data_IF_853222442383
#
_entry.id   IF_853222442383
#
_cell.length_a   1.000
_cell.length_b   1.000
_cell.length_c   1.000
_cell.angle_alpha   90.00
_cell.angle_beta   90.00
_cell.angle_gamma   90.00
#
_symmetry.space_group_name_H-M   'P 1'
#
loop_
_entity.id
_entity.type
_entity.pdbx_description
1 polymer ?
#
# COMPACT_ATOMS: atom_id res chain seq x y z
N UNK A 1 14.01 53.38 -26.33
CA UNK A 1 14.07 52.11 -26.94
C UNK A 1 14.96 51.14 -25.88
N UNK A 2 15.32 50.00 -26.32
CA UNK A 2 16.10 48.99 -25.01
C UNK A 2 16.65 48.19 -26.06
N UNK A 3 17.82 48.63 -26.60
CA UNK A 3 18.48 47.25 -27.61
C UNK A 3 18.76 46.41 -26.97
N UNK A 4 18.13 45.28 -26.95
CA UNK A 4 19.01 43.74 -26.64
C UNK A 4 19.31 43.58 -27.13
N UNK A 5 21.12 43.19 -26.84
CA UNK A 5 22.07 42.92 -27.50
C UNK A 5 21.77 41.04 -28.06
N UNK A 6 22.03 40.76 -28.79
CA UNK A 6 22.16 39.47 -29.79
C UNK A 6 22.57 38.30 -28.62
N UNK A 7 23.26 38.71 -28.08
CA UNK A 7 23.72 37.59 -26.62
C UNK A 7 22.48 37.60 -25.41
N UNK A 8 21.99 38.48 -25.26
CA UNK A 8 21.04 38.65 -24.14
C UNK A 8 20.02 37.52 -24.33
N UNK A 9 18.94 37.83 -25.96
CA UNK A 9 18.10 37.33 -26.80
C UNK A 9 18.70 35.50 -26.28
N UNK A 10 19.90 35.22 -27.13
CA UNK A 10 20.12 34.41 -26.91
C UNK A 10 19.86 33.47 -25.28
N UNK A 11 20.56 34.25 -24.14
CA UNK A 11 20.34 34.18 -22.84
C UNK A 11 19.36 33.90 -22.54
N UNK A 12 18.08 34.25 -22.85
CA UNK A 12 16.88 34.40 -22.44
C UNK A 12 16.14 33.61 -23.36
N UNK A 13 16.56 32.74 -24.94
CA UNK A 13 16.26 31.82 -25.07
C UNK A 13 16.59 30.26 -24.38
N UNK A 14 17.61 30.22 -23.99
CA UNK A 14 18.48 29.01 -23.28
C UNK A 14 17.79 29.04 -21.79
N UNK A 15 17.30 30.45 -21.14
CA UNK A 15 16.56 30.20 -19.89
C UNK A 15 15.54 29.99 -19.64
N UNK A 16 14.81 30.33 -20.98
CA UNK A 16 12.86 30.16 -21.03
C UNK A 16 13.47 27.93 -21.53
N UNK A 17 14.03 28.00 -22.15
CA UNK A 17 14.20 26.21 -22.90
C UNK A 17 14.24 25.40 -21.93
N UNK A 18 15.20 26.06 -20.81
CA UNK A 18 15.87 25.17 -19.71
C UNK A 18 14.63 24.86 -18.36
N UNK A 19 14.07 26.43 -18.32
CA UNK A 19 12.48 26.58 -17.18
C UNK A 19 11.55 25.48 -18.26
N UNK A 20 11.55 25.59 -19.13
CA UNK A 20 10.28 24.78 -19.59
C UNK A 20 10.99 23.18 -19.48
N UNK A 21 11.97 22.67 -19.86
CA UNK A 21 12.39 21.13 -19.43
C UNK A 21 12.24 20.82 -18.07
N UNK A 22 12.56 22.13 -17.10
CA UNK A 22 12.35 21.93 -15.89
C UNK A 22 10.95 21.56 -15.75
N UNK A 23 9.86 22.61 -15.66
CA UNK A 23 8.11 22.23 -15.61
C UNK A 23 7.99 20.87 -16.25
N UNK A 24 8.51 20.64 -17.26
CA UNK A 24 8.10 18.98 -17.94
C UNK A 24 8.00 18.28 -16.97
N UNK A 25 9.62 18.18 -16.45
CA UNK A 25 10.10 16.78 -15.68
C UNK A 25 9.39 17.02 -14.49
N UNK A 26 8.98 18.16 -14.09
CA UNK A 26 8.47 18.70 -12.43
C UNK A 26 6.61 17.83 -12.69
N UNK A 27 6.27 18.37 -13.87
CA UNK A 27 3.97 17.34 -14.06
C UNK A 27 4.70 16.03 -14.28
N UNK A 28 5.64 15.46 -14.82
CA UNK A 28 5.59 13.99 -14.99
C UNK A 28 6.41 13.55 -13.51
N UNK A 29 6.95 13.91 -12.58
CA UNK A 29 7.29 13.50 -11.27
C UNK A 29 5.69 13.84 -10.58
N UNK A 30 5.08 14.55 -10.61
CA UNK A 30 4.06 14.39 -9.95
C UNK A 30 2.75 13.48 -10.62
N UNK A 31 2.55 13.63 -11.63
CA UNK A 31 1.66 12.78 -12.40
C UNK A 31 2.66 11.26 -11.78
N UNK A 32 3.64 10.49 -11.49
CA UNK A 32 3.79 8.92 -11.01
C UNK A 32 3.62 9.58 -9.83
N UNK A 33 3.62 10.27 -9.16
CA UNK A 33 3.66 10.40 -7.48
C UNK A 33 2.01 10.44 -7.41
N UNK A 34 1.39 10.74 -8.60
CA UNK A 34 0.10 10.52 -8.05
C UNK A 34 -0.69 8.62 -8.47
N UNK A 35 -0.03 8.77 -9.61
CA UNK A 35 -0.40 6.95 -10.13
C UNK A 35 -0.06 6.45 -8.83
N UNK A 36 1.09 6.08 -8.08
CA UNK A 36 1.67 5.33 -7.41
C UNK A 36 0.61 5.53 -6.12
N UNK A 37 0.18 6.90 -5.68
CA UNK A 37 -1.08 7.12 -4.49
C UNK A 37 -2.17 6.01 -4.69
N UNK A 38 -2.64 6.43 -6.14
CA UNK A 38 -4.12 5.62 -6.53
C UNK A 38 -3.91 4.62 -7.14
N UNK A 39 -2.78 3.59 -6.75
CA UNK A 39 -2.45 2.28 -6.54
C UNK A 39 -2.21 1.53 -5.69
N UNK A 40 -1.77 2.22 -4.58
CA UNK A 40 -1.53 1.85 -3.41
C UNK A 40 -2.69 2.00 -2.39
N UNK A 41 -3.87 3.12 -2.45
CA UNK A 41 -5.13 3.37 -2.21
C UNK A 41 -5.78 2.14 -2.51
N UNK A 42 -5.98 2.01 -3.91
CA UNK A 42 -6.79 0.81 -4.70
C UNK A 42 -6.44 -0.67 -3.91
N UNK A 43 -5.00 -0.79 -4.15
CA UNK A 43 -4.58 -1.87 -3.32
C UNK A 43 -4.95 -2.19 -2.00
N UNK A 44 -5.28 -0.84 -0.97
CA UNK A 44 -5.64 -1.33 0.60
C UNK A 44 -7.10 -1.28 0.54
N UNK A 45 -7.06 -0.79 -0.35
CA UNK A 45 -9.05 -0.67 -0.30
C UNK A 45 -9.90 -2.15 -0.75
N UNK A 46 -9.09 -2.58 -2.08
CA UNK A 46 -9.42 -3.98 -2.52
C UNK A 46 -8.98 -5.04 -0.97
N UNK A 47 -8.14 -5.10 -0.62
CA UNK A 47 -7.87 -5.95 0.90
C UNK A 47 -8.06 -5.88 1.71
N UNK A 48 -9.05 -4.60 2.23
CA UNK A 48 -9.83 -3.96 3.25
C UNK A 48 -11.36 -4.52 2.67
N UNK A 49 -11.74 -4.31 1.15
CA UNK A 49 -13.11 -4.90 0.90
C UNK A 49 -12.97 -6.45 1.01
N UNK A 50 -11.92 -6.89 0.81
CA UNK A 50 -11.84 -8.27 0.71
C UNK A 50 -11.92 -9.17 2.44
N UNK A 51 -11.03 -8.38 3.17
CA UNK A 51 -11.32 -8.78 4.41
C UNK A 51 -12.25 -8.52 5.26
N UNK A 52 -13.67 -7.76 4.62
CA UNK A 52 -14.95 -7.35 5.10
C UNK A 52 -15.47 -9.00 4.74
N UNK A 53 -15.46 -8.43 3.02
CA UNK A 53 -16.48 -9.39 2.51
C UNK A 53 -16.09 -11.24 3.28
N UNK A 54 -14.87 -11.83 3.73
CA UNK A 54 -14.62 -12.84 3.83
C UNK A 54 -15.16 -12.85 5.32
N UNK A 55 -15.36 -11.70 6.14
CA UNK A 55 -15.93 -11.97 7.67
C UNK A 55 -17.27 -12.33 7.64
N UNK A 56 -17.96 -11.97 6.35
CA UNK A 56 -19.57 -11.76 6.45
C UNK A 56 -19.59 -12.81 5.35
N UNK A 57 -19.16 -13.47 4.74
CA UNK A 57 -19.69 -14.85 3.75
C UNK A 57 -19.14 -16.04 4.16
N UNK A 58 -20.14 -17.13 4.10
CA UNK A 58 -19.37 -18.85 3.93
C UNK A 58 -18.84 -18.86 2.91
N UNK A 59 -18.49 -18.41 1.60
CA UNK A 59 -17.92 -18.27 0.26
C UNK A 59 -16.67 -18.48 0.30
N UNK A 60 -15.82 -18.59 0.77
CA UNK A 60 -14.19 -18.26 0.94
C UNK A 60 -13.28 -18.62 0.17
N UNK A 61 -14.41 -19.83 -0.81
CA UNK A 61 -13.73 -20.89 -2.01
C UNK A 61 -14.26 -20.83 -3.24
N UNK A 62 -14.06 -20.53 -4.22
CA UNK A 62 -14.56 -20.52 -5.70
C UNK A 62 -13.82 -21.54 -6.13
N UNK A 63 -14.61 -23.00 -6.41
CA UNK A 63 -13.61 -24.26 -6.75
C UNK A 63 -12.51 -24.98 -6.47
N UNK A 64 -12.59 -24.44 -4.57
CA UNK A 64 -11.75 -25.44 -4.10
C UNK A 64 -10.26 -24.23 -3.88
N UNK A 65 -10.39 -23.09 -4.75
CA UNK A 65 -9.88 -22.16 -4.38
C UNK A 65 -9.82 -21.18 -3.26
N UNK A 66 -8.88 -20.31 -2.74
CA UNK A 66 -9.87 -18.89 -2.09
C UNK A 66 -9.94 -18.01 -2.73
N UNK A 67 -11.06 -17.00 -2.44
CA UNK A 67 -11.35 -16.11 -3.55
C UNK A 67 -10.48 -14.86 -4.00
N UNK A 68 -9.63 -14.67 -2.71
CA UNK A 68 -8.85 -13.69 -2.82
C UNK A 68 -7.53 -14.10 -3.69
N UNK A 69 -7.18 -15.23 -3.63
CA UNK A 69 -5.89 -15.81 -4.69
C UNK A 69 -6.75 -16.10 -6.06
N UNK A 70 -8.01 -16.44 -6.00
CA UNK A 70 -8.70 -16.47 -7.30
C UNK A 70 -8.58 -15.27 -8.05
N UNK A 71 -9.05 -14.09 -7.02
CA UNK A 71 -9.22 -12.69 -7.95
C UNK A 71 -8.18 -11.65 -8.05
N UNK A 72 -6.89 -12.06 -6.82
CA UNK A 72 -5.35 -11.40 -7.14
C UNK A 72 -4.70 -11.99 -8.61
N UNK A 73 -5.10 -13.67 -8.86
CA UNK A 73 -4.43 -13.91 -10.25
C UNK A 73 -5.73 -13.93 -11.22
N UNK A 74 -6.28 -13.90 -11.30
CA UNK A 74 -7.54 -13.35 -12.56
C UNK A 74 -7.20 -11.38 -12.85
N UNK A 75 -7.06 -10.81 -12.09
CA UNK A 75 -6.93 -9.16 -11.93
C UNK A 75 -5.54 -9.44 -12.81
N UNK A 76 -4.30 -9.89 -12.33
CA UNK A 76 -3.27 -9.57 -13.40
C UNK A 76 -3.32 -10.29 -14.50
N UNK A 77 -4.08 -11.02 -14.64
CA UNK A 77 -4.08 -11.96 -15.46
C UNK A 77 -4.81 -10.98 -16.96
N UNK A 78 -5.87 -10.38 -16.16
CA UNK A 78 -6.49 -9.46 -16.89
C UNK A 78 -5.89 -8.37 -17.43
N UNK A 79 -4.81 -7.63 -16.69
CA UNK A 79 -4.08 -6.71 -16.71
C UNK A 79 -3.19 -6.67 -17.48
N UNK A 80 -2.14 -7.90 -17.73
CA UNK A 80 -1.48 -8.84 -18.59
C UNK A 80 -1.71 -8.87 -19.89
N UNK A 81 -3.26 -9.29 -20.07
CA UNK A 81 -4.12 -9.19 -21.44
C UNK A 81 -4.41 -8.06 -22.00
N UNK A 82 -4.18 -6.70 -21.25
CA UNK A 82 -4.95 -5.56 -21.18
C UNK A 82 -5.86 -5.31 -21.42
N UNK A 83 -6.60 -6.39 -20.71
CA UNK A 83 -8.19 -5.78 -20.43
C UNK A 83 -8.71 -4.60 -20.05
N UNK A 84 -9.18 -4.04 -20.45
CA UNK A 84 -9.85 -2.71 -19.42
C UNK A 84 -9.22 -1.63 -20.17
N UNK A 85 -8.24 -2.06 -21.19
CA UNK A 85 -7.68 -0.36 -22.35
C UNK A 85 -6.89 0.77 -20.91
N UNK A 86 -7.19 1.62 -21.08
CA UNK A 86 -6.60 2.61 -19.71
C UNK A 86 -6.87 2.04 -18.37
N UNK A 87 -8.01 1.22 -18.00
CA UNK A 87 -8.02 0.77 -16.53
C UNK A 87 -6.81 -0.33 -16.08
N UNK A 88 -6.26 -0.64 -17.15
CA UNK A 88 -5.46 -2.23 -17.26
C UNK A 88 -4.88 -2.02 -16.09
N UNK A 89 -3.56 -0.99 -15.82
CA UNK A 89 -2.72 -0.76 -14.80
C UNK A 89 -3.40 -0.96 -13.36
N UNK A 90 -4.80 -0.62 -13.11
CA UNK A 90 -5.47 -0.35 -12.04
C UNK A 90 -6.14 -1.75 -11.56
N UNK A 91 -6.09 -2.69 -12.74
CA UNK A 91 -6.14 -4.59 -12.44
C UNK A 91 -5.16 -5.07 -11.97
N UNK A 92 -3.52 -4.63 -12.01
CA UNK A 92 -2.62 -4.74 -11.05
C UNK A 92 -2.48 -4.56 -9.90
N UNK A 93 -3.28 -3.11 -9.59
CA UNK A 93 -3.64 -2.74 -8.04
C UNK A 93 -4.14 -3.64 -7.13
N UNK A 94 -5.71 -3.84 -7.71
CA UNK A 94 -6.37 -4.76 -7.42
C UNK A 94 -6.31 -6.17 -6.69
N UNK A 95 -5.28 -6.58 -7.99
CA UNK A 95 -5.02 -8.08 -8.02
C UNK A 95 -3.72 -7.84 -6.87
N UNK A 96 -2.66 -7.26 -6.82
CA UNK A 96 -1.98 -6.66 -5.69
C UNK A 96 -2.65 -6.99 -4.14
N UNK A 97 -4.01 -5.94 -4.03
CA UNK A 97 -4.26 -5.80 -2.67
C UNK A 97 -5.48 -7.77 -2.58
N UNK A 98 -5.69 -8.14 -3.43
CA UNK A 98 -6.27 -9.28 -3.20
C UNK A 98 -5.56 -10.03 -2.56
N UNK A 99 -4.07 -10.21 -3.41
CA UNK A 99 -2.63 -11.16 -3.30
C UNK A 99 -2.31 -11.06 -1.70
N UNK A 100 -2.60 -9.86 -1.07
CA UNK A 100 -2.00 -9.61 -0.12
C UNK A 100 -2.98 -9.82 1.32
N UNK A 101 -4.25 -9.32 0.50
CA UNK A 101 -5.27 -10.23 1.60
C UNK A 101 -5.20 -11.39 2.10
N UNK A 102 -4.60 -12.00 1.24
CA UNK A 102 -4.25 -13.44 0.72
C UNK A 102 -3.19 -14.24 2.03
N UNK A 103 -2.24 -13.55 1.89
CA UNK A 103 -1.18 -13.97 1.98
C UNK A 103 -0.81 -13.22 3.65
N UNK A 104 -1.96 -12.31 4.23
CA UNK A 104 -1.92 -11.55 5.21
C UNK A 104 -2.67 -12.71 6.15
N UNK A 105 -3.69 -13.63 5.34
CA UNK A 105 -4.70 -14.70 6.35
C UNK A 105 -4.14 -15.60 6.47
N UNK A 106 -3.01 -15.96 5.66
CA UNK A 106 -1.77 -17.24 5.49
C UNK A 106 -0.79 -16.93 6.09
N UNK A 107 0.17 -15.43 6.51
CA UNK A 107 1.21 -15.32 7.38
C UNK A 107 0.12 -15.48 8.81
N UNK A 108 -1.04 -15.18 8.98
CA UNK A 108 -1.38 -15.35 10.16
C UNK A 108 -2.11 -16.74 11.25
N UNK A 109 -2.23 -17.44 9.94
CA UNK A 109 -1.98 -18.91 10.64
C UNK A 109 -1.01 -19.73 10.50
N UNK A 110 -0.05 -19.61 9.93
CA UNK A 110 1.32 -20.01 9.90
C UNK A 110 2.22 -19.29 11.69
N UNK A 111 2.08 -17.50 11.53
CA UNK A 111 2.17 -17.75 12.61
C UNK A 111 1.69 -17.81 14.27
N UNK A 112 0.14 -18.46 14.38
CA UNK A 112 -0.24 -19.02 15.00
C UNK A 112 0.02 -20.42 15.39
N UNK A 113 0.00 -21.24 14.46
CA UNK A 113 1.15 -22.48 14.52
C UNK A 113 2.30 -22.52 15.31
N UNK A 114 2.75 -21.32 14.74
CA UNK A 114 4.20 -21.16 15.21
C UNK A 114 4.45 -20.88 16.84
N UNK A 115 3.65 -19.74 17.22
CA UNK A 115 3.43 -19.93 18.68
C UNK A 115 3.17 -21.63 19.49
N UNK A 116 1.63 -22.17 18.88
CA UNK A 116 1.34 -23.20 19.94
C UNK A 116 2.63 -23.63 19.44
N UNK A 117 3.09 -24.13 19.13
CA UNK A 117 4.82 -24.69 18.57
C UNK A 117 5.26 -24.51 19.71
N UNK A 118 5.58 -23.39 19.92
CA UNK A 118 6.49 -22.57 21.25
C UNK A 118 5.97 -22.55 22.51
N UNK A 119 4.96 -23.19 22.42
CA UNK A 119 3.84 -23.10 23.74
C UNK A 119 3.71 -21.43 24.78
N UNK A 120 3.46 -20.91 23.71
CA UNK A 120 3.58 -19.25 24.02
C UNK A 120 1.75 -18.93 23.35
N UNK A 121 1.23 -18.42 24.69
CA UNK A 121 0.05 -18.21 25.06
C UNK A 121 -0.64 -17.99 23.60
N UNK A 122 -2.14 -17.73 23.37
CA UNK A 122 -2.70 -17.50 21.94
C UNK A 122 -2.45 -15.99 22.20
N UNK A 123 -2.37 -15.33 21.51
CA UNK A 123 -2.43 -13.74 20.60
C UNK A 123 -4.03 -13.41 21.29
N UNK A 124 -4.11 -13.00 22.40
CA UNK A 124 -5.85 -12.47 22.28
C UNK A 124 -5.63 -11.21 21.04
N UNK A 125 -6.67 -11.39 20.59
CA UNK A 125 -7.21 -10.44 19.53
C UNK A 125 -7.86 -9.19 20.30
N UNK A 126 -7.40 -8.45 21.31
CA UNK A 126 -8.20 -7.30 21.31
C UNK A 126 -8.04 -6.40 20.90
N UNK A 127 -9.40 -6.30 21.09
CA UNK A 127 -9.93 -5.06 20.44
C UNK A 127 -9.43 -4.83 18.68
N UNK A 128 -10.74 -4.78 17.65
CA UNK A 128 -11.11 -3.92 17.12
C UNK A 128 -11.25 -2.17 17.44
N UNK A 129 -10.11 -1.65 17.86
CA UNK A 129 -9.90 -0.51 17.97
C UNK A 129 -9.23 0.51 16.96
N UNK A 130 -8.96 1.63 16.63
CA UNK A 130 -7.84 2.00 16.34
C UNK A 130 -6.77 1.80 17.03
N UNK A 131 -5.22 1.46 16.28
CA UNK A 131 -4.31 1.32 16.96
C UNK A 131 -4.12 2.84 18.21
N UNK A 132 -4.35 3.13 18.90
CA UNK A 132 -3.61 3.78 19.86
C UNK A 132 -2.39 3.34 20.69
N UNK A 133 -1.23 3.72 19.60
CA UNK A 133 0.09 4.05 19.92
C UNK A 133 0.45 3.78 21.47
N UNK A 134 -0.41 3.29 22.16
CA UNK A 134 0.12 3.62 23.94
C UNK A 134 0.94 2.42 24.28
N UNK A 135 2.02 2.22 24.34
CA UNK A 135 2.57 1.48 25.80
C UNK A 135 2.04 1.24 26.83
N UNK A 136 1.18 0.25 26.71
CA UNK A 136 0.83 -0.11 28.26
C UNK A 136 1.46 -0.71 28.89
N UNK A 137 2.80 0.18 29.44
CA UNK A 137 3.46 -0.27 30.16
C UNK A 137 2.74 0.53 31.89
N UNK A 138 2.38 -0.79 32.85
CA UNK A 138 1.36 -0.08 33.57
C UNK A 138 2.86 0.92 34.28
N UNK A 139 1.80 2.02 34.90
CA UNK A 139 3.00 2.68 35.65
C UNK A 139 3.45 2.05 36.65
N UNK A 140 3.40 1.00 37.56
CA UNK A 140 3.92 0.09 38.06
C UNK A 140 5.68 -0.64 37.29
N UNK A 141 5.25 -0.97 35.71
CA UNK A 141 6.41 -0.97 34.91
C UNK A 141 7.37 0.03 34.73
N UNK A 142 6.51 1.31 34.88
CA UNK A 142 8.16 2.06 34.52
C UNK A 142 8.29 2.91 35.86
N UNK A 143 7.84 2.85 36.99
CA UNK A 143 8.04 2.96 38.27
C UNK A 143 9.07 1.88 38.60
N UNK A 144 9.30 0.57 38.39
CA UNK A 144 10.25 -0.81 38.15
C UNK A 144 11.24 -0.10 37.35
N UNK A 145 11.31 -0.10 36.00
CA UNK A 145 12.79 0.41 35.68
C UNK A 145 13.24 2.10 36.01
N UNK A 146 13.03 2.80 36.50
CA UNK A 146 13.26 4.10 36.71
C UNK A 146 14.06 3.57 38.05
N UNK A 147 13.64 3.14 39.54
CA UNK A 147 14.47 2.68 40.35
C UNK A 147 15.61 1.68 40.03
N UNK A 148 15.52 0.88 39.06
CA UNK A 148 16.71 0.02 38.47
C UNK A 148 17.88 1.16 38.10
N UNK A 149 17.45 2.26 37.93
CA UNK A 149 18.68 3.26 37.47
C UNK A 149 19.41 3.94 37.95
N UNK A 150 19.18 4.35 39.49
CA UNK A 150 19.38 4.80 40.64
C UNK A 150 20.35 3.74 41.60
#
# INVERSE_FOLDING_TARGET
MMNLSLEQVKKFGSEIQSLRTKHEKAIEKANDVIEQGVDATLASATAFGLGVWQTRSDHQKVLGVPVDLAMGLAAHAAGFMGMGGKAAPYLHSVGNGALSAHFHTVGRGVGKEMREKAGLPPVSMGGEGPAEGGSNLSDDALLAMARRRG
#
